data_IF_190965653781
#
_entry.id   IF_190965653781
#
_cell.length_a   1.000
_cell.length_b   1.000
_cell.length_c   1.000
_cell.angle_alpha   90.00
_cell.angle_beta   90.00
_cell.angle_gamma   90.00
#
_symmetry.space_group_name_H-M   'P 1'
#
loop_
_entity.id
_entity.type
_entity.pdbx_description
1 polymer ?
#
# COMPACT_ATOMS: atom_id res chain seq x y z
N UNK A 1 25.87 7.06 9.86
CA UNK A 1 25.84 6.65 10.69
C UNK A 1 26.99 5.92 11.28
N UNK A 2 27.64 5.70 12.34
CA UNK A 2 28.70 4.76 12.77
C UNK A 2 28.30 3.66 12.18
N UNK A 3 29.40 2.85 11.78
CA UNK A 3 29.12 1.56 11.40
C UNK A 3 29.36 0.64 12.15
N UNK A 4 28.14 0.37 12.66
CA UNK A 4 27.69 -0.82 14.01
C UNK A 4 26.96 -2.02 13.03
N UNK A 5 27.71 -3.30 14.14
CA UNK A 5 27.57 -5.06 13.33
C UNK A 5 26.56 -4.94 14.92
N UNK A 6 25.34 -5.70 14.15
CA UNK A 6 24.07 -6.54 14.75
C UNK A 6 24.70 -7.77 15.32
N UNK A 7 24.33 -8.06 16.75
CA UNK A 7 24.94 -9.16 17.12
C UNK A 7 23.61 -9.76 17.69
N UNK A 8 23.83 -11.37 17.43
CA UNK A 8 22.73 -12.28 18.09
C UNK A 8 23.13 -13.51 18.95
N UNK A 9 22.43 -13.29 20.21
CA UNK A 9 22.89 -14.21 20.92
C UNK A 9 23.05 -16.36 20.32
N UNK A 10 23.31 -17.19 21.00
CA UNK A 10 23.94 -18.54 20.50
C UNK A 10 22.10 -19.06 20.15
N UNK A 11 21.27 -18.43 20.73
CA UNK A 11 19.87 -18.94 20.43
C UNK A 11 18.80 -18.42 19.27
N UNK A 12 19.34 -17.25 18.81
CA UNK A 12 19.08 -16.21 17.28
C UNK A 12 18.54 -15.18 17.97
N UNK A 13 18.16 -14.72 19.36
CA UNK A 13 17.43 -13.86 19.77
C UNK A 13 18.55 -12.31 19.85
N UNK A 14 17.84 -11.63 19.22
CA UNK A 14 18.72 -10.27 18.68
C UNK A 14 19.31 -9.32 20.30
N UNK A 15 20.64 -8.63 20.19
CA UNK A 15 20.90 -8.59 20.97
C UNK A 15 21.54 -6.65 20.85
N UNK A 16 22.29 -5.81 21.56
CA UNK A 16 22.51 -4.35 21.07
C UNK A 16 23.69 -4.63 20.10
N UNK A 17 23.70 -3.77 19.19
CA UNK A 17 24.63 -3.60 17.94
C UNK A 17 26.08 -3.28 18.95
N UNK A 18 27.04 -3.94 18.69
CA UNK A 18 28.17 -3.00 19.07
C UNK A 18 29.44 -2.56 17.77
N UNK A 19 30.54 -2.20 18.28
CA UNK A 19 31.10 -1.57 17.48
C UNK A 19 31.79 -2.74 16.72
N UNK A 20 32.37 -2.08 15.26
CA UNK A 20 33.40 -3.45 14.26
C UNK A 20 34.74 -3.92 15.01
N UNK A 21 35.18 -2.79 15.86
CA UNK A 21 36.57 -3.63 16.72
C UNK A 21 36.17 -4.33 17.48
N UNK A 22 34.54 -4.50 18.22
CA UNK A 22 34.28 -5.35 19.27
C UNK A 22 34.08 -6.44 18.28
N UNK A 23 32.92 -6.79 17.38
CA UNK A 23 33.14 -7.33 16.31
C UNK A 23 34.14 -8.13 15.96
N UNK A 24 34.91 -7.91 15.64
CA UNK A 24 36.27 -8.06 14.91
C UNK A 24 37.45 -9.40 16.30
N UNK A 25 36.94 -8.57 17.65
CA UNK A 25 37.90 -9.34 18.19
C UNK A 25 36.88 -10.43 19.21
N UNK A 26 35.60 -10.26 18.73
CA UNK A 26 34.80 -11.66 19.03
C UNK A 26 35.18 -12.74 17.83
N UNK A 27 35.11 -12.39 17.06
CA UNK A 27 35.31 -13.41 15.79
C UNK A 27 36.44 -13.44 15.74
N UNK A 28 37.64 -12.95 15.92
CA UNK A 28 38.78 -13.41 15.93
C UNK A 28 39.33 -14.81 17.19
N UNK A 29 38.42 -14.43 18.64
CA UNK A 29 38.62 -14.95 19.43
C UNK A 29 37.76 -16.64 19.74
N UNK A 30 37.28 -16.56 18.26
CA UNK A 30 36.21 -17.37 18.02
C UNK A 30 35.04 -17.85 19.44
N UNK A 31 34.80 -16.57 19.74
CA UNK A 31 33.28 -16.17 20.66
C UNK A 31 32.32 -16.02 19.48
N UNK A 32 32.30 -15.39 18.18
CA UNK A 32 31.02 -15.35 17.51
C UNK A 32 31.09 -15.92 16.06
N UNK A 33 30.27 -15.89 15.12
CA UNK A 33 30.10 -16.38 13.88
C UNK A 33 29.75 -15.47 12.93
N UNK A 34 29.97 -15.62 11.71
CA UNK A 34 29.45 -14.25 11.11
C UNK A 34 27.75 -15.07 10.28
N UNK A 35 26.75 -14.50 11.00
CA UNK A 35 25.62 -14.88 10.29
C UNK A 35 24.85 -14.45 9.18
N UNK A 36 25.36 -13.13 9.11
CA UNK A 36 24.66 -12.45 7.76
C UNK A 36 25.83 -11.18 7.36
N UNK A 37 26.12 -10.94 6.04
CA UNK A 37 26.62 -10.03 5.63
C UNK A 37 26.12 -8.71 5.16
N UNK A 38 24.75 -8.91 5.15
CA UNK A 38 24.11 -7.77 4.82
C UNK A 38 22.46 -7.98 5.71
N UNK A 39 22.32 -6.96 6.21
CA UNK A 39 23.11 -6.05 7.37
C UNK A 39 23.87 -6.91 8.25
N UNK A 40 25.45 -6.66 8.37
CA UNK A 40 26.39 -7.23 8.82
C UNK A 40 25.83 -7.43 10.81
N UNK A 41 25.73 -9.16 10.34
CA UNK A 41 25.43 -9.39 11.40
C UNK A 41 26.14 -10.18 12.40
N UNK A 42 26.70 -10.70 13.59
CA UNK A 42 27.17 -11.88 14.10
C UNK A 42 26.11 -12.57 14.97
N UNK A 43 27.01 -13.72 15.09
CA UNK A 43 26.06 -14.50 16.36
C UNK A 43 26.99 -15.07 17.50
N UNK A 44 26.60 -15.22 18.38
CA UNK A 44 27.46 -15.59 19.78
C UNK A 44 27.60 -17.18 19.84
N UNK A 45 28.17 -17.82 20.23
CA UNK A 45 28.50 -19.06 20.40
C UNK A 45 28.64 -19.64 21.82
N UNK A 46 28.56 -18.15 22.78
CA UNK A 46 28.25 -18.33 23.84
C UNK A 46 26.71 -17.82 24.77
N UNK A 47 27.16 -19.09 25.86
CA UNK A 47 25.44 -18.13 26.64
C UNK A 47 26.31 -16.24 27.03
N UNK A 48 24.47 -15.70 26.62
CA UNK A 48 24.82 -14.16 27.25
C UNK A 48 23.27 -13.58 27.44
N UNK A 49 23.20 -13.42 28.68
CA UNK A 49 21.66 -12.93 29.14
C UNK A 49 21.21 -11.21 28.47
N UNK A 50 22.51 -10.74 28.42
CA UNK A 50 22.82 -9.42 27.33
C UNK A 50 21.37 -8.20 28.08
N UNK A 51 21.98 -7.69 28.64
CA UNK A 51 21.31 -5.99 28.81
C UNK A 51 20.98 -5.89 27.69
N UNK A 52 19.29 -5.66 27.26
CA UNK A 52 18.80 -4.61 26.26
C UNK A 52 18.47 -2.96 26.46
N UNK A 53 19.12 -2.52 25.96
CA UNK A 53 17.57 -1.13 26.19
C UNK A 53 16.56 -1.03 25.31
N UNK A 54 15.58 -0.47 26.09
CA UNK A 54 14.56 -0.02 24.96
C UNK A 54 14.28 0.39 23.87
N UNK A 55 14.55 -0.42 22.13
CA UNK A 55 14.54 0.01 21.39
C UNK A 55 13.43 0.41 20.38
N UNK A 56 12.59 1.28 20.14
CA UNK A 56 11.36 1.99 19.02
C UNK A 56 11.64 1.79 18.02
N UNK A 57 10.92 0.53 17.18
CA UNK A 57 10.94 0.68 15.44
C UNK A 57 10.02 1.67 15.26
N UNK A 58 10.05 2.78 14.70
CA UNK A 58 9.29 3.21 13.45
C UNK A 58 8.96 3.27 12.45
N UNK A 59 7.60 2.84 11.10
CA UNK A 59 7.24 2.87 9.90
C UNK A 59 6.30 3.22 9.37
N UNK A 60 7.23 4.80 8.77
CA UNK A 60 6.18 4.88 7.42
C UNK A 60 5.73 3.63 6.50
N UNK A 61 4.55 3.72 6.47
CA UNK A 61 4.19 2.43 5.81
C UNK A 61 3.51 3.27 4.53
N UNK A 62 4.27 3.12 3.23
CA UNK A 62 3.99 3.99 2.47
C UNK A 62 3.74 2.48 0.97
N UNK A 63 3.15 3.39 0.08
CA UNK A 63 2.96 2.40 -1.11
C UNK A 63 4.16 2.00 -2.06
N UNK A 64 4.77 2.86 -2.53
CA UNK A 64 6.28 3.04 -2.95
C UNK A 64 7.25 2.70 -2.42
N UNK A 65 7.20 3.23 -1.30
CA UNK A 65 8.67 3.23 -0.29
C UNK A 65 8.05 3.10 0.97
N UNK A 66 8.44 1.81 1.55
CA UNK A 66 8.45 2.07 2.86
C UNK A 66 10.12 2.25 3.92
N UNK A 67 9.66 3.87 5.13
CA UNK A 67 10.60 4.02 5.49
C UNK A 67 10.24 3.33 6.80
N UNK A 68 12.18 2.68 7.15
CA UNK A 68 11.97 2.08 8.52
C UNK A 68 12.98 2.68 9.69
N UNK A 69 13.19 3.10 10.54
CA UNK A 69 14.06 3.58 11.38
C UNK A 69 14.12 3.05 13.00
N UNK A 70 14.86 2.63 13.84
CA UNK A 70 14.74 1.52 14.60
C UNK A 70 15.67 2.86 15.74
N UNK A 71 15.53 3.45 16.90
CA UNK A 71 16.38 4.63 18.32
C UNK A 71 15.91 3.89 19.53
N UNK A 72 17.18 3.82 20.05
CA UNK A 72 17.23 4.46 21.60
C UNK A 72 16.56 5.18 22.33
N UNK A 73 16.66 5.96 23.50
CA UNK A 73 16.58 7.42 23.71
C UNK A 73 18.02 8.15 22.86
N UNK A 74 18.95 7.36 22.93
CA UNK A 74 20.18 8.27 22.93
C UNK A 74 20.55 8.17 21.23
N UNK A 75 20.43 7.30 20.85
CA UNK A 75 20.64 7.34 19.16
C UNK A 75 19.97 6.09 18.28
N UNK A 76 20.07 6.53 16.85
CA UNK A 76 19.66 5.93 15.86
C UNK A 76 20.25 4.90 15.65
N UNK A 77 19.92 3.30 15.72
CA UNK A 77 20.26 2.13 15.51
C UNK A 77 20.64 1.58 14.30
N UNK A 78 19.28 2.03 13.74
CA UNK A 78 18.80 1.60 12.10
C UNK A 78 18.52 2.67 11.46
N UNK A 79 18.33 2.66 9.84
CA UNK A 79 17.61 3.27 9.15
C UNK A 79 17.61 2.41 7.77
N UNK A 80 16.22 2.33 6.89
CA UNK A 80 16.61 1.62 5.73
C UNK A 80 15.30 2.26 4.81
N UNK A 81 15.13 2.74 3.42
CA UNK A 81 14.31 3.06 2.57
C UNK A 81 14.14 1.74 2.17
N UNK A 82 12.90 0.57 2.15
CA UNK A 82 12.79 -0.14 1.53
C UNK A 82 11.15 -0.21 0.40
N UNK A 83 12.05 -0.19 -0.66
CA UNK A 83 11.41 -0.36 -2.21
C UNK A 83 10.15 -1.89 -2.44
N UNK A 84 9.47 -1.74 -1.88
CA UNK A 84 8.08 -3.12 -2.19
C UNK A 84 8.46 -3.34 -3.42
N UNK A 85 7.97 -4.46 -4.06
CA UNK A 85 7.37 -4.69 -5.54
C UNK A 85 6.59 -4.11 -6.23
N UNK A 86 6.43 -3.10 -7.38
CA UNK A 86 5.77 -2.77 -7.85
C UNK A 86 5.70 -3.34 -9.34
N UNK A 87 6.09 -4.34 -9.41
CA UNK A 87 5.72 -5.21 -10.66
C UNK A 87 4.76 -6.31 -11.36
N UNK A 88 4.25 -6.31 -9.94
CA UNK A 88 2.51 -7.21 -9.89
C UNK A 88 1.72 -7.17 -10.41
N UNK A 89 1.34 -5.81 -10.86
CA UNK A 89 0.44 -5.81 -11.70
C UNK A 89 0.51 -5.70 -13.60
N UNK A 90 1.87 -5.75 -13.75
CA UNK A 90 2.71 -5.65 -15.22
C UNK A 90 2.11 -7.05 -15.12
N UNK A 91 3.14 -8.57 -14.33
CA UNK A 91 3.40 -9.51 -13.89
C UNK A 91 1.60 -10.36 -14.39
N UNK A 92 0.93 -9.54 -13.73
CA UNK A 92 -0.91 -9.89 -14.03
C UNK A 92 -1.25 -9.98 -15.31
N UNK A 93 -1.38 -8.66 -16.03
CA UNK A 93 -1.39 -8.42 -16.91
C UNK A 93 -0.39 -9.33 -18.15
N UNK A 94 0.51 -9.19 -18.42
CA UNK A 94 1.24 -10.13 -18.94
C UNK A 94 0.52 -11.57 -18.90
N UNK A 95 0.28 -12.08 -17.54
CA UNK A 95 0.10 -13.60 -17.55
C UNK A 95 -1.64 -13.11 -17.72
N UNK A 96 -2.42 -12.56 -18.14
CA UNK A 96 -3.26 -11.97 -18.58
C UNK A 96 -3.40 -12.50 -20.39
N UNK A 97 -2.21 -11.84 -20.49
CA UNK A 97 -2.07 -11.99 -22.34
C UNK A 97 -1.79 -13.11 -22.88
N UNK A 98 -1.08 -13.68 -21.94
CA UNK A 98 -0.80 -14.98 -22.34
C UNK A 98 -1.87 -15.51 -21.92
N UNK A 99 -2.97 -15.74 -21.34
CA UNK A 99 -3.86 -16.73 -21.45
C UNK A 99 -4.94 -15.98 -22.10
N UNK A 100 -4.51 -15.43 -22.66
CA UNK A 100 -5.87 -14.62 -23.91
C UNK A 100 -5.30 -15.52 -25.36
N UNK A 101 -3.88 -15.00 -25.24
CA UNK A 101 -3.01 -15.90 -26.52
C UNK A 101 -3.42 -17.54 -26.80
N UNK A 102 -3.06 -18.00 -25.75
CA UNK A 102 -3.86 -19.47 -25.48
C UNK A 102 -5.00 -19.79 -25.93
N UNK A 103 -5.68 -19.21 -25.60
CA UNK A 103 -7.79 -19.63 -26.09
C UNK A 103 -7.66 -19.25 -27.52
N UNK A 104 -6.97 -18.17 -27.91
CA UNK A 104 -7.32 -17.87 -29.48
C UNK A 104 -6.23 -18.73 -31.10
N UNK A 105 -5.70 -19.63 -29.73
CA UNK A 105 -4.77 -20.90 -30.77
C UNK A 105 -5.94 -21.74 -31.16
N UNK A 106 -6.06 -21.82 -32.31
CA UNK A 106 -7.23 -23.14 -33.00
C UNK A 106 -6.66 -24.44 -32.79
N UNK A 107 -5.76 -24.84 -31.90
CA UNK A 107 -5.29 -26.13 -31.76
C UNK A 107 -6.54 -26.84 -30.59
N UNK A 108 -6.83 -26.18 -29.74
CA UNK A 108 -7.98 -26.40 -28.75
C UNK A 108 -8.55 -25.21 -27.91
N UNK A 109 -9.92 -25.17 -28.76
CA UNK A 109 -11.03 -24.14 -28.08
C UNK A 109 -11.24 -24.79 -26.24
N UNK A 110 -11.44 -24.39 -25.65
CA UNK A 110 -11.88 -23.89 -24.00
C UNK A 110 -12.74 -22.56 -23.87
N UNK A 111 -13.92 -22.91 -23.18
CA UNK A 111 -14.58 -21.28 -23.11
C UNK A 111 -14.27 -21.14 -22.08
N UNK A 112 -14.42 -19.65 -21.92
CA UNK A 112 -13.83 -18.90 -20.73
C UNK A 112 -14.44 -19.02 -19.76
N UNK A 113 -13.32 -19.27 -18.71
CA UNK A 113 -14.20 -19.61 -16.97
C UNK A 113 -13.83 -18.26 -16.54
N UNK A 114 -14.83 -17.21 -16.91
CA UNK A 114 -14.76 -15.84 -15.61
C UNK A 114 -15.41 -16.08 -14.65
N UNK A 115 -16.52 -17.26 -14.37
CA UNK A 115 -17.03 -17.12 -13.55
C UNK A 115 -16.31 -18.10 -12.22
N UNK A 116 -15.46 -18.82 -12.35
CA UNK A 116 -14.55 -19.59 -11.64
C UNK A 116 -13.84 -18.72 -10.81
N UNK A 117 -13.60 -17.53 -11.07
CA UNK A 117 -12.17 -16.40 -10.14
C UNK A 117 -13.44 -15.95 -9.18
N UNK A 118 -14.78 -15.47 -9.69
CA UNK A 118 -15.31 -14.68 -8.50
C UNK A 118 -15.93 -15.60 -7.40
N UNK A 119 -16.34 -16.87 -7.48
CA UNK A 119 -16.78 -17.54 -6.83
C UNK A 119 -15.73 -18.79 -6.39
N UNK A 120 -14.75 -18.69 -6.53
CA UNK A 120 -13.48 -19.01 -5.54
C UNK A 120 -12.55 -18.45 -4.93
N UNK A 121 -13.02 -16.94 -4.55
CA UNK A 121 -12.64 -16.16 -3.64
C UNK A 121 -12.78 -16.58 -2.18
N UNK A 122 -12.29 -16.96 -1.08
CA UNK A 122 -12.34 -16.95 0.11
C UNK A 122 -13.09 -15.77 0.85
N UNK A 123 -13.41 -15.53 1.85
CA UNK A 123 -13.54 -14.57 3.09
C UNK A 123 -12.22 -14.02 3.38
N UNK A 124 -12.19 -12.64 3.09
CA UNK A 124 -11.15 -11.98 3.42
C UNK A 124 -10.13 -12.20 2.55
N UNK A 125 -9.90 -12.70 1.56
CA UNK A 125 -9.55 -12.72 -0.07
C UNK A 125 -9.40 -11.00 -0.56
N UNK A 126 -7.98 -10.90 -0.52
CA UNK A 126 -7.11 -9.48 -0.96
C UNK A 126 -6.60 -9.88 -2.22
N UNK A 127 -6.68 -8.29 -3.43
CA UNK A 127 -6.10 -8.37 -4.43
C UNK A 127 -4.72 -8.41 -4.63
N UNK A 128 -4.15 -10.07 -5.44
CA UNK A 128 -2.46 -9.77 -5.36
C UNK A 128 -1.65 -8.47 -4.67
N UNK A 129 -1.79 -7.38 -5.86
CA UNK A 129 -0.82 -6.21 -5.88
C UNK A 129 -0.99 -6.28 -3.77
N UNK A 130 -2.25 -5.89 -3.25
CA UNK A 130 -2.53 -5.27 -1.95
C UNK A 130 -1.74 -6.39 -1.27
N UNK A 131 -1.63 -7.57 -1.10
CA UNK A 131 -1.08 -8.89 -0.35
C UNK A 131 0.38 -8.72 -0.57
N UNK A 132 0.67 -8.56 -1.38
CA UNK A 132 2.56 -8.76 -1.89
C UNK A 132 2.82 -7.38 -0.88
N UNK A 133 2.43 -6.45 -1.06
CA UNK A 133 2.35 -4.95 -0.40
C UNK A 133 2.65 -5.00 1.39
N UNK A 134 1.53 -5.58 1.88
CA UNK A 134 1.54 -6.11 3.19
C UNK A 134 2.44 -6.90 3.65
N UNK A 135 2.72 -8.40 2.97
CA UNK A 135 3.61 -8.82 3.00
C UNK A 135 4.91 -8.63 3.33
N UNK A 136 5.27 -7.48 2.45
CA UNK A 136 6.79 -6.99 2.58
C UNK A 136 6.85 -5.75 3.38
N UNK A 137 5.48 -5.20 4.15
CA UNK A 137 6.10 -4.66 5.18
C UNK A 137 6.11 -5.27 6.32
N UNK A 138 5.32 -6.43 6.61
CA UNK A 138 5.39 -7.50 7.89
C UNK A 138 6.95 -7.77 7.42
N UNK A 139 7.75 -8.41 6.28
CA UNK A 139 8.32 -8.81 6.25
C UNK A 139 9.73 -7.81 6.58
N UNK A 140 9.87 -6.30 6.54
CA UNK A 140 10.31 -5.54 6.30
C UNK A 140 10.94 -5.15 8.15
N UNK A 141 9.25 -5.24 8.52
CA UNK A 141 9.58 -5.13 10.31
C UNK A 141 10.00 -6.41 10.95
N UNK A 142 9.76 -7.55 10.74
CA UNK A 142 10.44 -8.64 11.03
C UNK A 142 11.88 -9.01 10.75
N UNK A 143 12.14 -8.71 9.53
CA UNK A 143 13.97 -8.03 9.41
C UNK A 143 14.64 -7.46 10.48
N UNK A 144 14.29 -6.36 10.77
CA UNK A 144 14.78 -5.43 11.73
C UNK A 144 14.20 -6.09 13.32
N UNK A 145 13.43 -6.26 13.47
CA UNK A 145 13.20 -7.10 14.88
C UNK A 145 14.24 -8.34 15.04
N UNK A 146 14.36 -8.97 14.34
CA UNK A 146 15.47 -10.26 13.71
C UNK A 146 16.82 -9.81 13.96
N UNK A 147 16.97 -8.54 14.22
CA UNK A 147 18.73 -7.97 13.92
C UNK A 147 19.13 -7.24 15.52
N UNK A 148 17.62 -6.51 15.88
CA UNK A 148 17.70 -5.87 17.16
C UNK A 148 16.86 -5.61 18.08
N UNK A 149 16.87 -5.93 19.04
CA UNK A 149 16.04 -6.35 20.51
C UNK A 149 14.58 -4.92 20.28
N UNK A 150 13.67 -5.14 19.22
CA UNK A 150 12.61 -4.22 19.06
C UNK A 150 11.75 -4.66 20.22
N UNK A 151 11.53 -3.43 21.25
CA UNK A 151 10.66 -3.32 22.55
C UNK A 151 9.27 -3.27 21.55
N UNK A 152 9.03 -1.81 21.07
CA UNK A 152 7.50 -1.94 20.03
C UNK A 152 7.41 -1.67 18.96
N UNK A 153 6.70 -1.69 18.01
CA UNK A 153 6.81 -0.97 16.50
C UNK A 153 5.84 -0.12 16.73
N UNK A 154 5.93 1.11 16.46
CA UNK A 154 5.14 2.08 16.00
C UNK A 154 5.03 2.81 14.22
N UNK A 155 3.28 2.39 13.77
CA UNK A 155 2.93 3.07 12.49
C UNK A 155 2.82 3.34 12.28
N UNK A 156 2.87 4.44 10.87
CA UNK A 156 1.82 5.61 10.99
C UNK A 156 0.73 5.32 10.19
N UNK A 157 -0.60 5.37 10.54
CA UNK A 157 -1.85 5.43 9.41
C UNK A 157 -2.53 6.60 9.16
N UNK A 158 -3.21 6.43 7.69
CA UNK A 158 -3.78 7.73 7.23
C UNK A 158 -5.14 7.83 8.34
N UNK A 159 -5.07 9.20 8.30
CA UNK A 159 -6.37 9.57 9.35
C UNK A 159 -7.44 9.92 8.41
N UNK A 160 -7.51 9.96 7.63
CA UNK A 160 -8.29 10.10 5.96
C UNK A 160 -8.67 9.20 5.38
N UNK A 161 -9.87 8.31 5.66
CA UNK A 161 -10.31 7.04 5.40
C UNK A 161 -11.87 7.46 4.40
N UNK A 162 -11.21 7.54 3.07
CA UNK A 162 -12.35 8.22 2.27
C UNK A 162 -13.94 7.39 2.17
N UNK A 163 -13.57 6.28 1.96
CA UNK A 163 -14.43 5.15 2.30
C UNK A 163 -15.43 5.07 3.36
N UNK A 164 -14.62 5.40 4.36
CA UNK A 164 -15.00 4.81 5.94
C UNK A 164 -15.85 6.43 6.22
N UNK A 165 -15.52 7.46 5.69
CA UNK A 165 -16.48 8.80 5.80
C UNK A 165 -17.14 8.95 4.76
N UNK A 166 -17.33 8.29 3.89
CA UNK A 166 -18.32 8.09 3.13
C UNK A 166 -19.12 7.21 3.20
N UNK A 167 -19.24 6.08 3.62
CA UNK A 167 -20.05 4.94 4.50
C UNK A 167 -20.89 5.74 6.00
N UNK A 168 -20.05 6.12 6.90
CA UNK A 168 -20.17 7.10 7.77
C UNK A 168 -21.47 8.22 7.31
N UNK A 169 -21.32 8.70 6.56
CA UNK A 169 -22.55 9.54 5.65
C UNK A 169 -23.48 9.26 5.04
N UNK A 170 -23.68 8.10 4.71
CA UNK A 170 -24.25 7.02 3.78
C UNK A 170 -25.03 6.33 4.98
N UNK A 171 -24.48 6.04 6.12
CA UNK A 171 -25.67 5.26 7.18
C UNK A 171 -25.34 4.28 6.66
N UNK A 172 -24.05 3.55 6.14
CA UNK A 172 -23.82 2.53 5.89
C UNK A 172 -22.66 1.36 6.90
N UNK A 173 -22.21 -0.27 7.18
CA UNK A 173 -21.47 -0.42 7.76
C UNK A 173 -20.14 -0.16 7.08
N UNK A 174 -19.67 0.07 8.46
CA UNK A 174 -18.28 0.41 8.39
C UNK A 174 -17.38 -0.35 7.42
N UNK A 175 -16.84 -0.18 6.38
CA UNK A 175 -15.95 -1.29 5.73
C UNK A 175 -14.78 -1.83 6.34
N UNK A 176 -14.75 -3.53 6.17
CA UNK A 176 -13.31 -3.97 7.03
C UNK A 176 -13.02 -4.45 5.52
N UNK A 177 -11.31 -4.60 5.54
CA UNK A 177 -10.67 -5.98 5.10
C UNK A 177 -11.12 -5.78 3.49
N UNK A 178 -11.90 -6.86 2.78
CA UNK A 178 -12.77 -6.94 1.54
C UNK A 178 -13.53 -5.63 0.85
N UNK A 179 -14.25 -5.34 1.75
CA UNK A 179 -15.40 -4.24 1.69
C UNK A 179 -14.78 -2.84 0.96
N UNK A 180 -13.32 -2.66 1.12
CA UNK A 180 -12.47 -1.76 0.60
C UNK A 180 -12.14 -1.80 -0.72
N UNK A 181 -12.31 -3.36 -1.26
CA UNK A 181 -12.00 -3.58 -3.14
C UNK A 181 -13.63 -3.58 -3.41
N UNK A 182 -14.93 -3.58 -2.77
CA UNK A 182 -15.89 -3.25 -3.55
C UNK A 182 -16.57 -1.70 -3.71
N UNK A 183 -16.00 -1.01 -4.31
CA UNK A 183 -15.75 0.51 -4.78
C UNK A 183 -17.32 0.38 -5.47
N UNK A 184 -17.43 1.54 -5.86
CA UNK A 184 -18.92 2.05 -6.55
C UNK A 184 -18.82 1.16 -8.07
N UNK A 185 -17.77 0.96 -8.78
CA UNK A 185 -17.92 -0.48 -10.00
C UNK A 185 -18.33 -1.67 -9.54
N UNK A 186 -18.56 -2.68 -8.11
CA UNK A 186 -18.52 -3.94 -7.76
C UNK A 186 -19.70 -4.03 -7.97
N UNK A 187 -20.37 -5.45 -8.57
CA UNK A 187 -21.40 -5.81 -9.61
C UNK A 187 -21.50 -5.05 -10.98
N UNK A 188 -20.51 -4.32 -11.17
CA UNK A 188 -21.08 -4.21 -12.95
C UNK A 188 -20.08 -4.77 -13.34
N UNK A 189 -20.84 -5.46 -14.37
CA UNK A 189 -19.50 -5.90 -15.81
C UNK A 189 -18.59 -5.77 -16.14
N UNK A 190 -18.66 -4.28 -16.28
CA UNK A 190 -17.23 -4.28 -16.77
C UNK A 190 -17.54 -2.18 -16.78
N UNK A 191 -16.33 -1.60 -16.50
CA UNK A 191 -16.28 0.17 -16.42
C UNK A 191 -17.35 0.22 -17.33
N UNK A 192 -17.53 0.11 -18.86
CA UNK A 192 -18.39 0.49 -20.00
C UNK A 192 -19.92 0.81 -19.06
N UNK A 193 -20.20 -0.79 -17.96
CA UNK A 193 -21.62 -0.94 -18.15
C UNK A 193 -22.07 -0.02 -16.68
N UNK A 194 -20.59 0.21 -15.97
CA UNK A 194 -20.60 1.39 -14.64
C UNK A 194 -21.26 2.53 -15.29
N UNK A 195 -20.13 3.22 -16.59
CA UNK A 195 -20.06 4.55 -16.61
C UNK A 195 -21.72 4.63 -17.22
N UNK A 196 -22.10 3.86 -18.37
CA UNK A 196 -23.26 3.97 -18.73
C UNK A 196 -24.32 3.78 -17.65
N UNK A 197 -24.12 3.25 -16.35
CA UNK A 197 -25.22 3.19 -15.48
C UNK A 197 -25.31 4.42 -14.50
N UNK A 198 -24.22 5.47 -14.17
CA UNK A 198 -23.70 6.15 -14.01
C UNK A 198 -24.05 7.68 -14.48
N UNK A 199 -24.17 7.47 -15.65
CA UNK A 199 -24.70 8.64 -16.57
C UNK A 199 -26.10 8.77 -16.94
N UNK A 200 -27.18 7.39 -15.72
CA UNK A 200 -28.31 7.34 -16.23
C UNK A 200 -28.64 6.93 -17.71
N UNK A 201 -27.59 6.02 -18.30
CA UNK A 201 -27.70 5.88 -19.56
C UNK A 201 -28.52 6.91 -20.92
N UNK A 202 -27.68 8.57 -20.47
CA UNK A 202 -27.95 9.56 -20.96
C UNK A 202 -27.17 10.57 -21.50
N UNK A 203 -26.83 10.71 -22.84
CA UNK A 203 -25.69 11.49 -23.25
C UNK A 203 -25.08 12.59 -22.38
N UNK A 204 -24.23 12.96 -22.15
CA UNK A 204 -23.52 13.69 -21.21
C UNK A 204 -23.03 15.50 -22.05
N UNK A 205 -23.56 15.64 -23.20
CA UNK A 205 -23.31 16.54 -24.21
C UNK A 205 -24.80 16.94 -24.55
N UNK A 206 -25.96 16.09 -25.26
CA UNK A 206 -27.14 16.31 -25.61
C UNK A 206 -28.65 16.29 -25.06
N UNK A 207 -28.17 15.59 -24.08
CA UNK A 207 -29.12 14.73 -23.07
C UNK A 207 -29.99 13.69 -23.56
N UNK A 208 -29.65 13.07 -24.66
CA UNK A 208 -30.68 12.08 -24.95
C UNK A 208 -30.49 10.86 -24.49
N UNK A 209 -31.45 10.14 -23.99
CA UNK A 209 -31.84 9.50 -22.80
C UNK A 209 -32.00 7.74 -23.82
N UNK A 210 -31.55 6.74 -23.33
CA UNK A 210 -31.99 5.73 -23.83
C UNK A 210 -32.99 4.86 -23.34
N UNK A 211 -33.97 4.82 -23.72
CA UNK A 211 -35.05 3.91 -22.94
C UNK A 211 -35.85 2.84 -23.56
N UNK A 212 -36.07 1.85 -22.87
CA UNK A 212 -36.88 0.45 -24.01
C UNK A 212 -37.72 0.91 -25.25
N UNK A 213 -38.36 2.20 -25.45
CA UNK A 213 -39.42 2.30 -26.61
C UNK A 213 -38.70 3.71 -27.18
N UNK A 214 -37.42 3.96 -26.63
CA UNK A 214 -35.96 4.44 -28.18
C UNK A 214 -35.25 4.01 -27.63
N UNK A 215 -34.47 3.69 -29.13
CA UNK A 215 -32.96 2.99 -29.06
C UNK A 215 -32.46 3.75 -29.27
N UNK A 216 -31.43 4.93 -28.30
CA UNK A 216 -30.40 5.51 -28.19
C UNK A 216 -28.83 4.72 -28.16
N UNK A 217 -28.20 4.68 -29.84
CA UNK A 217 -27.02 4.21 -29.56
C UNK A 217 -26.31 4.86 -28.79
N UNK A 218 -25.43 4.48 -27.64
CA UNK A 218 -24.76 5.12 -26.45
C UNK A 218 -22.99 4.46 -26.93
N UNK A 219 -22.52 5.37 -26.83
CA UNK A 219 -20.79 5.26 -26.67
C UNK A 219 -20.37 5.73 -25.40
N UNK A 220 -19.17 5.28 -24.79
CA UNK A 220 -18.18 5.26 -23.65
C UNK A 220 -16.74 5.50 -24.15
N UNK A 221 -16.75 7.28 -24.49
CA UNK A 221 -15.53 8.20 -24.81
C UNK A 221 -14.74 8.48 -23.41
N UNK A 222 -13.20 8.23 -24.03
CA UNK A 222 -12.36 8.63 -22.95
C UNK A 222 -11.88 10.35 -23.18
N UNK A 223 -11.93 10.82 -22.07
CA UNK A 223 -11.60 12.48 -21.81
C UNK A 223 -10.62 12.21 -22.13
N UNK A 224 -9.58 11.84 -21.86
CA UNK A 224 -8.34 11.94 -21.99
C UNK A 224 -7.68 10.44 -23.07
N UNK A 225 -6.75 11.03 -23.45
CA UNK A 225 -6.51 8.95 -23.94
C UNK A 225 -5.67 8.24 -23.36
N UNK A 226 -6.39 7.10 -23.67
CA UNK A 226 -6.14 6.01 -23.04
C UNK A 226 -4.50 5.75 -22.24
N UNK A 227 -3.79 5.99 -23.07
CA UNK A 227 -2.21 6.07 -22.55
C UNK A 227 -2.60 7.19 -21.55
N UNK A 228 -3.41 8.26 -21.11
CA UNK A 228 -2.46 9.38 -19.84
C UNK A 228 -3.48 9.01 -19.16
N UNK A 229 -4.96 9.21 -19.26
CA UNK A 229 -6.10 9.30 -18.36
C UNK A 229 -6.55 7.27 -18.20
N UNK A 230 -5.87 6.54 -18.73
CA UNK A 230 -6.55 4.88 -18.52
C UNK A 230 -7.99 4.57 -18.61
N UNK A 231 -8.42 3.46 -18.48
CA UNK A 231 -9.37 2.73 -18.09
C UNK A 231 -10.19 3.64 -16.94
N UNK A 232 -10.03 4.81 -16.28
CA UNK A 232 -10.02 5.03 -14.81
C UNK A 232 -12.18 5.49 -15.36
N UNK A 233 -13.31 5.18 -14.48
CA UNK A 233 -14.33 6.11 -14.67
C UNK A 233 -14.42 7.27 -14.93
N UNK A 234 -13.78 8.00 -14.02
CA UNK A 234 -13.53 9.19 -14.28
C UNK A 234 -13.24 10.01 -15.30
N UNK A 235 -12.56 9.51 -16.08
CA UNK A 235 -11.93 9.76 -17.50
C UNK A 235 -12.51 9.00 -18.85
N UNK A 236 -13.76 8.71 -18.59
CA UNK A 236 -14.90 8.28 -19.18
C UNK A 236 -15.82 9.18 -19.07
N UNK A 237 -16.97 9.63 -20.41
CA UNK A 237 -18.40 10.32 -20.49
C UNK A 237 -19.28 9.12 -21.34
N UNK A 238 -20.76 9.34 -21.11
CA UNK A 238 -21.33 8.56 -22.23
C UNK A 238 -21.98 9.68 -23.09
N UNK A 239 -22.15 9.02 -24.43
CA UNK A 239 -22.48 10.33 -25.93
C UNK A 239 -23.19 8.92 -26.67
N UNK A 240 -24.00 10.34 -27.33
CA UNK A 240 -25.01 9.64 -28.41
C UNK A 240 -23.60 9.52 -29.56
N UNK A 241 -24.40 8.35 -30.65
CA UNK A 241 -23.15 8.62 -31.64
C UNK A 241 -23.33 9.76 -32.36
N UNK A 242 -24.11 10.60 -32.61
CA UNK A 242 -24.25 11.83 -32.78
C UNK A 242 -23.19 12.62 -32.48
N UNK A 243 -23.24 12.84 -31.41
CA UNK A 243 -22.16 13.52 -30.47
C UNK A 243 -20.62 13.54 -30.55
N UNK A 244 -20.28 11.48 -30.33
CA UNK A 244 -19.26 10.86 -30.28
C UNK A 244 -18.63 11.41 -31.72
N UNK A 245 -19.69 11.11 -32.86
CA UNK A 245 -18.85 11.89 -33.72
C UNK A 245 -18.71 13.01 -34.04
N UNK A 246 -19.25 14.03 -33.69
CA UNK A 246 -19.05 15.51 -33.83
C UNK A 246 -17.96 15.99 -32.92
N UNK A 247 -17.60 14.82 -31.52
CA UNK A 247 -16.57 15.23 -30.98
C UNK A 247 -15.19 15.19 -31.85
N UNK A 248 -15.15 13.54 -32.00
CA UNK A 248 -13.97 13.36 -33.39
C UNK A 248 -13.79 14.36 -34.38
N UNK A 249 -15.20 14.93 -35.31
CA UNK A 249 -14.72 16.07 -36.01
C UNK A 249 -14.40 17.51 -35.54
N UNK A 250 -14.17 17.30 -34.20
CA UNK A 250 -13.74 18.49 -33.61
C UNK A 250 -14.83 19.53 -33.78
N UNK A 251 -16.18 19.30 -33.69
CA UNK A 251 -17.20 20.11 -33.76
C UNK A 251 -17.46 20.61 -32.31
N UNK A 252 -17.82 19.54 -31.18
CA UNK A 252 -17.99 20.08 -29.69
C UNK A 252 -16.42 19.72 -29.28
N UNK A 253 -16.53 20.94 -27.90
CA UNK A 253 -15.46 20.38 -26.93
C UNK A 253 -15.64 19.67 -26.21
N UNK A 254 -14.88 18.81 -25.24
CA UNK A 254 -14.77 18.19 -23.72
C UNK A 254 -15.52 19.65 -23.02
N UNK A 255 -15.20 21.14 -22.71
CA UNK A 255 -15.88 21.59 -21.93
C UNK A 255 -17.08 21.73 -22.10
N UNK A 256 -18.42 21.27 -23.34
CA UNK A 256 -19.45 21.17 -23.31
C UNK A 256 -20.35 20.35 -22.68
N UNK A 257 -19.83 19.06 -22.15
CA UNK A 257 -20.07 18.33 -21.70
C UNK A 257 -20.17 18.18 -19.87
N UNK A 258 -21.04 17.96 -19.67
CA UNK A 258 -21.84 17.93 -17.78
C UNK A 258 -20.38 17.18 -16.62
N UNK A 259 -19.28 17.98 -16.62
CA UNK A 259 -17.99 17.81 -16.22
C UNK A 259 -18.27 17.54 -14.67
N UNK A 260 -18.38 15.91 -14.90
CA UNK A 260 -18.18 15.34 -12.83
C UNK A 260 -16.53 14.82 -13.35
N UNK A 261 -16.25 16.39 -12.76
CA UNK A 261 -14.62 16.34 -12.38
C UNK A 261 -14.46 15.56 -10.60
N UNK A 262 -14.12 13.68 -10.93
CA UNK A 262 -13.87 12.82 -9.48
C UNK A 262 -12.84 13.37 -9.85
N UNK A 263 -11.61 13.39 -8.83
CA UNK A 263 -10.34 12.78 -8.57
C UNK A 263 -10.23 11.31 -8.36
N UNK A 264 -9.87 10.89 -9.06
CA UNK A 264 -9.55 9.71 -8.37
C UNK A 264 -9.25 8.94 -7.36
N UNK A 265 -9.85 8.32 -6.39
CA UNK A 265 -9.33 8.09 -5.27
C UNK A 265 -8.74 6.79 -4.88
N UNK A 266 -8.31 6.05 -5.77
CA UNK A 266 -7.86 5.02 -6.29
C UNK A 266 -6.24 4.56 -5.35
N UNK A 267 -5.87 5.87 -5.22
CA UNK A 267 -4.67 5.00 -4.46
C UNK A 267 -4.80 5.30 -2.94
N UNK A 268 -5.81 6.54 -2.37
CA UNK A 268 -6.52 6.67 -1.09
C UNK A 268 -6.87 5.36 -0.62
N UNK A 269 -8.03 4.53 -1.44
CA UNK A 269 -8.40 3.36 -1.24
C UNK A 269 -7.51 2.47 -1.30
N UNK A 270 -6.70 2.28 -2.06
CA UNK A 270 -5.23 1.13 -1.92
C UNK A 270 -4.68 1.50 -0.46
N UNK A 271 -4.38 2.46 -0.08
CA UNK A 271 -3.98 2.65 1.19
C UNK A 271 -4.69 2.12 2.14
N UNK A 272 -5.76 2.86 2.42
CA UNK A 272 -6.72 2.54 3.02
C UNK A 272 -6.78 1.18 3.76
N UNK A 273 -6.92 0.19 2.62
CA UNK A 273 -6.97 -1.24 2.75
C UNK A 273 -5.99 -1.63 3.38
N UNK A 274 -4.58 -1.50 2.80
CA UNK A 274 -3.00 -1.49 3.14
C UNK A 274 -2.96 -1.35 4.28
N UNK A 275 -2.80 -0.13 5.07
CA UNK A 275 -2.74 0.10 6.64
C UNK A 275 -3.45 -0.77 7.22
N UNK A 276 -5.06 -0.46 7.32
CA UNK A 276 -5.91 -1.06 7.78
C UNK A 276 -5.65 -2.65 7.93
N UNK A 277 -5.52 -3.44 6.94
CA UNK A 277 -5.13 -5.07 7.04
C UNK A 277 -3.66 -5.04 7.15
N UNK A 278 -2.74 -4.32 7.12
CA UNK A 278 -1.57 -4.16 8.03
C UNK A 278 -1.44 -4.27 9.08
N UNK A 279 -2.42 -3.69 10.05
CA UNK A 279 -2.35 -3.28 11.48
C UNK A 279 -3.17 -4.63 12.26
N UNK A 280 -3.81 -4.93 11.42
CA UNK A 280 -4.69 -6.01 11.92
C UNK A 280 -3.65 -7.44 12.09
N UNK A 281 -2.61 -7.79 10.98
CA UNK A 281 -2.20 -8.62 11.09
C UNK A 281 -0.84 -8.37 11.94
N UNK A 282 -0.12 -7.62 11.98
CA UNK A 282 0.70 -7.02 12.79
C UNK A 282 0.15 -6.93 14.29
N UNK A 283 -1.04 -6.64 14.52
CA UNK A 283 -1.37 -6.90 15.66
C UNK A 283 -1.20 -8.40 16.15
N UNK A 284 -1.72 -9.51 15.55
CA UNK A 284 -1.80 -10.85 15.61
C UNK A 284 -0.95 -11.35 15.26
N UNK A 285 0.53 -11.21 14.85
CA UNK A 285 1.24 -11.68 13.92
C UNK A 285 2.42 -11.24 14.82
N UNK A 286 2.91 -10.15 15.52
CA UNK A 286 3.75 -9.89 16.39
C UNK A 286 3.84 -9.87 18.13
N UNK A 287 4.58 -10.68 18.54
CA UNK A 287 4.48 -11.11 19.92
C UNK A 287 4.98 -9.52 20.98
N UNK A 288 5.26 -8.02 20.07
CA UNK A 288 5.38 -7.13 21.06
C UNK A 288 4.68 -6.29 20.52
N UNK A 289 4.51 -4.97 21.70
CA UNK A 289 3.58 -3.91 21.26
C UNK A 289 3.59 -3.28 19.77
N UNK A 290 2.54 -3.27 19.44
CA UNK A 290 2.41 -2.07 17.66
C UNK A 290 0.90 -1.39 18.22
N UNK A 291 1.88 -0.06 18.07
CA UNK A 291 0.92 1.03 18.36
C UNK A 291 1.06 2.52 16.87
N UNK A 292 -0.35 2.37 16.53
CA UNK A 292 -0.49 3.61 15.55
C UNK A 292 -0.23 5.31 16.31
N UNK A 293 0.04 6.14 15.00
CA UNK A 293 0.51 7.20 14.91
C UNK A 293 -0.33 7.86 13.93
N UNK A 294 -0.25 8.95 13.56
CA UNK A 294 -1.00 9.95 12.91
C UNK A 294 0.13 10.73 11.82
N UNK A 295 -0.30 10.98 10.62
CA UNK A 295 0.26 11.51 9.92
C UNK A 295 1.07 13.14 10.47
N UNK A 296 -0.14 13.85 10.60
CA UNK A 296 0.19 14.68 11.32
C UNK A 296 1.27 15.09 12.88
N UNK A 297 0.82 14.05 13.46
CA UNK A 297 2.20 13.81 14.50
C UNK A 297 3.83 13.98 13.56
N UNK A 298 3.63 12.82 13.47
CA UNK A 298 5.07 12.70 12.54
C UNK A 298 5.57 13.95 11.50
N UNK A 299 4.90 14.56 10.78
CA UNK A 299 4.97 15.81 10.23
C UNK A 299 5.29 16.90 11.55
N UNK A 300 4.62 17.29 12.70
CA UNK A 300 5.00 18.33 13.25
C UNK A 300 6.08 17.60 14.12
N UNK A 301 6.67 16.49 14.41
CA UNK A 301 7.88 16.05 15.22
C UNK A 301 9.11 16.08 14.19
N UNK A 302 8.61 16.41 12.55
CA UNK A 302 10.13 15.80 11.82
C UNK A 302 10.32 17.58 11.85
N UNK A 303 9.37 18.60 11.53
CA UNK A 303 9.81 19.28 11.28
C UNK A 303 10.09 20.74 12.08
N UNK A 304 9.10 20.44 13.29
CA UNK A 304 9.42 21.39 14.95
C UNK A 304 10.46 20.72 15.68
N UNK A 305 10.59 19.57 15.90
CA UNK A 305 11.13 19.13 16.80
C UNK A 305 12.43 18.27 16.23
N UNK A 306 12.74 17.82 15.49
CA UNK A 306 13.94 17.28 14.51
C UNK A 306 14.64 18.57 13.88
N UNK A 307 13.65 19.32 12.58
CA UNK A 307 14.37 19.82 12.17
C UNK A 307 14.86 19.24 10.58
N UNK A 308 14.28 18.56 10.06
CA UNK A 308 14.40 17.54 9.29
C UNK A 308 14.05 17.41 7.71
N UNK A 309 14.53 17.51 7.03
CA UNK A 309 13.73 17.46 5.52
C UNK A 309 13.01 16.29 5.52
N UNK A 310 11.86 16.34 4.43
CA UNK A 310 10.87 15.05 4.33
C UNK A 310 11.78 13.85 3.29
N UNK A 311 12.12 12.90 4.50
CA UNK A 311 12.19 11.23 3.35
C UNK A 311 10.96 10.52 4.49
N UNK A 312 11.53 9.47 3.49
CA UNK A 312 10.64 8.56 3.97
C UNK A 312 11.58 7.70 5.62
N UNK A 313 12.41 7.94 5.82
CA UNK A 313 13.59 7.74 6.79
C UNK A 313 13.73 8.48 7.90
N UNK A 314 13.76 9.87 7.48
CA UNK A 314 13.03 10.85 8.33
C UNK A 314 11.83 11.01 9.17
N UNK A 315 10.68 10.34 8.31
CA UNK A 315 9.29 10.18 8.50
C UNK A 315 9.73 9.01 9.77
N UNK A 316 9.82 7.98 9.38
CA UNK A 316 10.06 6.93 10.30
C UNK A 316 11.13 7.18 11.90
N UNK A 317 12.08 7.82 11.54
CA UNK A 317 12.63 8.97 12.87
C UNK A 317 11.72 9.55 13.62
N UNK A 318 10.80 10.42 12.99
CA UNK A 318 10.10 11.32 13.69
C UNK A 318 8.70 10.40 13.98
N UNK A 319 8.29 8.97 13.24
CA UNK A 319 7.53 8.22 14.34
C UNK A 319 7.81 7.56 15.42
N UNK A 320 8.77 6.91 15.28
CA UNK A 320 9.65 6.76 16.33
C UNK A 320 10.08 7.32 17.25
N UNK A 321 9.83 8.55 17.72
CA UNK A 321 10.31 9.72 18.23
C UNK A 321 9.13 10.10 19.35
N UNK A 322 7.92 10.48 18.03
CA UNK A 322 7.14 11.19 18.55
C UNK A 322 6.16 10.99 19.48
N UNK A 323 6.57 9.44 19.84
CA UNK A 323 5.58 9.33 21.00
C UNK A 323 6.48 9.10 22.35
N UNK A 324 7.46 9.16 22.39
CA UNK A 324 7.94 9.87 23.32
C UNK A 324 8.05 10.77 24.21
N UNK A 325 7.42 12.02 23.71
CA UNK A 325 6.40 13.10 23.69
C UNK A 325 5.13 13.12 24.16
N UNK A 326 4.39 12.36 23.57
CA UNK A 326 2.90 12.30 23.97
C UNK A 326 2.48 12.31 25.79
N UNK A 327 4.10 11.73 26.20
CA UNK A 327 3.67 11.27 27.70
C UNK A 327 4.36 12.34 28.41
N UNK A 328 4.67 13.66 28.10
CA UNK A 328 5.58 14.66 28.55
C UNK A 328 4.42 15.52 28.70
N UNK A 329 3.26 15.89 27.77
CA UNK A 329 2.60 16.87 27.45
C UNK A 329 1.00 16.42 28.51
N UNK A 330 0.63 15.63 29.34
CA UNK A 330 -0.64 15.83 29.82
C UNK A 330 -0.41 15.77 31.23
#
# INVERSE_FOLDING_TARGET
MPNKVYVINKHGRPLMPCSPAKARHLLDEGKAKIKKRTPFTIQLVYGSSGYTQEVILGVDAGSKTIGVSALTKKEELFAANVIPRNDVVDLLSTRREFRRARRNRKTRYRKPRFDNRVRSKHKGWLAPSVEVKIQEHITAIRRVCGILPVSKVVVETAEFDLQLLKAIADGKPVPQGEDYQKGEMYGHYNVRQYVLWRDDYTCQCCGAHATKKKEVRLHVHHLESRKVGGDAPDNQVTLCESCHEKLHKGLIAEKDFKKRKRKSTRDATFMGIMRKTLMQRLYSELPIPVIETRGYITKATREKLLVLPKSHTNDALAIAQGKQLSLIHI
#
